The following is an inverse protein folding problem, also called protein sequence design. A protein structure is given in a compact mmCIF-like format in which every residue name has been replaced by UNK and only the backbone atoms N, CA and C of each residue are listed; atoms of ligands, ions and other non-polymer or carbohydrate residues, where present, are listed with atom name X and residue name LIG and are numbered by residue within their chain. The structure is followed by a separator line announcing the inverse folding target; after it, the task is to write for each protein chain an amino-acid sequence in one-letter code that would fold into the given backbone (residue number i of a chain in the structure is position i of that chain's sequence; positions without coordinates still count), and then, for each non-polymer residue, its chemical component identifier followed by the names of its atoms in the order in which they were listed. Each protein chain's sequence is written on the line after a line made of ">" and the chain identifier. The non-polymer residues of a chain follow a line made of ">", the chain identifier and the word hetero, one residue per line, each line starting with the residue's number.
data_IF_429750194608
#
_entry.id   IF_429750194608
#
_cell.length_a   1.000
_cell.length_b   1.000
_cell.length_c   1.000
_cell.angle_alpha   90.00
_cell.angle_beta   90.00
_cell.angle_gamma   90.00
#
_symmetry.space_group_name_H-M   'P 1'
#
loop_
_entity.id
_entity.type
_entity.pdbx_description
1 polymer ?
#
# COMPACT_ATOMS: atom_id res chain seq x y z
N UNK A 1 2.19 6.00 13.59
CA UNK A 1 0.93 6.58 13.53
C UNK A 1 1.59 7.71 12.01
N UNK A 2 2.59 8.49 12.12
CA UNK A 2 3.23 9.44 10.89
C UNK A 2 2.92 8.32 9.86
N UNK A 3 4.03 7.97 9.73
CA UNK A 3 4.19 6.50 9.02
C UNK A 3 3.23 5.42 7.75
N UNK A 4 2.26 5.59 9.01
CA UNK A 4 1.60 4.68 8.41
C UNK A 4 -0.03 6.45 7.46
N UNK A 5 -0.04 7.26 8.18
CA UNK A 5 -0.92 8.17 7.86
C UNK A 5 -0.38 8.55 6.12
N UNK A 6 1.23 8.30 6.10
CA UNK A 6 1.84 9.17 4.87
C UNK A 6 1.92 7.69 3.50
N UNK A 7 1.27 6.91 4.37
CA UNK A 7 1.49 5.40 3.50
C UNK A 7 -0.33 5.83 2.98
N UNK A 8 -1.04 5.70 3.72
CA UNK A 8 -2.28 6.02 3.11
C UNK A 8 -2.74 6.82 2.45
N UNK A 9 -2.27 8.32 2.38
CA UNK A 9 -2.32 9.36 1.58
C UNK A 9 -1.27 8.68 -0.23
N UNK A 10 -0.09 7.71 0.19
CA UNK A 10 -0.01 7.34 -1.16
C UNK A 10 -0.72 6.16 -1.69
N UNK A 11 -1.10 5.48 -0.73
CA UNK A 11 -2.36 4.45 -1.47
C UNK A 11 -3.45 4.87 -2.01
N UNK A 12 -4.23 6.43 -1.56
CA UNK A 12 -5.50 7.18 -1.87
C UNK A 12 -4.85 7.32 -3.45
N UNK A 13 -3.35 8.12 -3.31
CA UNK A 13 -2.78 8.64 -4.71
C UNK A 13 -2.64 7.48 -5.98
N UNK A 14 -2.72 6.48 -5.12
CA UNK A 14 -2.40 5.49 -6.24
C UNK A 14 -3.38 4.77 -6.52
N UNK A 15 -4.83 4.50 -5.65
CA UNK A 15 -6.48 4.10 -6.08
C UNK A 15 -6.65 5.24 -7.21
N UNK A 16 -6.43 6.71 -6.91
CA UNK A 16 -7.01 8.13 -7.96
C UNK A 16 -6.09 7.81 -9.12
N UNK A 17 -4.75 7.65 -9.24
CA UNK A 17 -4.09 7.24 -10.62
C UNK A 17 -4.59 6.08 -11.39
N UNK A 18 -4.96 5.04 -10.56
CA UNK A 18 -5.54 4.25 -11.26
C UNK A 18 -7.06 4.49 -11.92
N UNK A 19 -7.60 5.19 -11.27
CA UNK A 19 -9.19 5.47 -11.86
C UNK A 19 -9.00 6.36 -12.79
N UNK A 20 -8.46 7.90 -12.42
CA UNK A 20 -8.85 8.94 -13.05
C UNK A 20 -7.57 9.63 -14.05
N UNK A 21 -6.31 8.99 -13.85
CA UNK A 21 -5.21 8.97 -14.72
C UNK A 21 -4.33 7.88 -14.65
N UNK A 22 -5.16 6.79 -15.40
CA UNK A 22 -4.39 5.76 -15.62
C UNK A 22 -3.47 5.57 -16.93
N UNK A 23 -3.28 6.95 -17.60
CA UNK A 23 -2.30 7.50 -18.44
C UNK A 23 -1.15 7.30 -17.72
N UNK A 24 -0.49 8.38 -16.57
CA UNK A 24 -0.24 8.24 -16.19
C UNK A 24 1.13 7.27 -15.17
N UNK A 25 0.43 6.37 -15.03
CA UNK A 25 0.37 4.92 -14.42
C UNK A 25 1.08 4.33 -15.37
N UNK A 26 0.48 4.40 -16.90
CA UNK A 26 1.64 4.12 -17.98
C UNK A 26 2.94 4.88 -18.42
N UNK A 27 2.78 6.09 -18.15
CA UNK A 27 3.94 7.02 -18.81
C UNK A 27 4.74 6.75 -17.69
N UNK A 28 4.29 7.12 -16.42
CA UNK A 28 5.80 7.58 -15.34
C UNK A 28 5.33 6.36 -14.58
N UNK A 29 5.35 4.77 -15.40
CA UNK A 29 5.70 3.74 -14.34
C UNK A 29 6.68 4.23 -12.96
N UNK A 30 8.08 4.65 -13.25
CA UNK A 30 9.02 4.94 -11.91
C UNK A 30 8.40 5.51 -10.97
N UNK A 31 7.10 6.47 -10.92
CA UNK A 31 6.65 6.72 -10.09
C UNK A 31 5.87 6.18 -9.16
N UNK A 32 4.76 5.18 -9.63
CA UNK A 32 4.48 3.76 -9.39
C UNK A 32 5.10 2.86 -8.06
N UNK A 33 6.47 2.43 -8.89
CA UNK A 33 7.21 1.84 -8.60
C UNK A 33 8.07 2.45 -7.07
N UNK A 34 8.11 4.15 -7.41
CA UNK A 34 8.55 4.78 -6.08
C UNK A 34 7.92 5.10 -4.60
N UNK A 35 6.85 4.95 -5.67
CA UNK A 35 5.34 4.47 -4.33
C UNK A 35 5.09 3.48 -3.76
N UNK A 36 5.54 2.57 -4.58
CA UNK A 36 5.47 1.66 -4.15
C UNK A 36 6.94 1.20 -2.93
N UNK A 37 7.38 1.72 -2.90
CA UNK A 37 9.11 1.18 -2.33
C UNK A 37 8.81 2.15 -1.34
N UNK A 38 8.48 3.32 -1.57
CA UNK A 38 8.14 3.86 -0.04
C UNK A 38 7.16 3.60 0.96
N UNK A 39 5.42 2.79 0.50
CA UNK A 39 5.14 2.24 1.01
C UNK A 39 5.82 0.67 2.11
N UNK A 40 6.74 -0.04 1.21
CA UNK A 40 7.47 -1.12 1.47
C UNK A 40 8.22 -0.70 2.85
N UNK A 41 9.20 0.35 2.51
CA UNK A 41 9.47 1.45 3.97
C UNK A 41 9.36 1.82 5.00
N UNK A 42 7.91 2.16 5.10
CA UNK A 42 6.86 3.04 5.67
C UNK A 42 6.24 1.58 6.56
N UNK A 43 6.10 0.56 5.95
CA UNK A 43 5.44 -0.28 6.67
C UNK A 43 6.25 -1.00 7.16
N UNK A 44 7.18 -1.30 6.80
CA UNK A 44 8.56 -1.78 7.49
C UNK A 44 8.54 -1.23 8.85
N UNK A 45 8.74 0.08 8.79
CA UNK A 45 9.37 1.34 9.48
C UNK A 45 7.71 1.05 10.61
N UNK A 46 6.94 1.17 10.04
CA UNK A 46 5.44 1.10 10.87
C UNK A 46 5.28 0.04 11.74
N UNK A 47 5.46 -1.72 11.00
CA UNK A 47 6.01 -2.74 12.16
C UNK A 47 6.09 -2.67 13.27
N UNK A 48 7.39 -2.12 13.27
CA UNK A 48 7.65 -1.86 14.94
C UNK A 48 7.43 -1.03 16.13
N UNK A 49 6.77 -0.22 15.84
CA UNK A 49 6.13 0.82 16.76
C UNK A 49 4.02 0.33 16.65
N UNK A 50 3.79 -0.58 16.13
CA UNK A 50 2.42 -0.66 15.88
C UNK A 50 2.20 -1.97 16.76
N UNK A 51 1.10 -1.99 17.22
CA UNK A 51 0.47 -3.02 18.21
C UNK A 51 0.36 -4.32 17.33
N UNK A 52 -0.40 -4.40 15.85
CA UNK A 52 -0.21 -5.13 15.46
C UNK A 52 0.05 -4.71 13.96
N UNK A 53 1.21 -6.04 13.86
CA UNK A 53 1.76 -6.43 12.99
C UNK A 53 1.00 -6.62 11.33
N UNK A 54 -0.10 -7.36 11.20
CA UNK A 54 -0.19 -7.63 9.99
C UNK A 54 -1.01 -6.52 9.01
N UNK A 55 -1.45 -5.33 9.23
CA UNK A 55 -1.73 -4.35 8.26
C UNK A 55 -0.33 -4.08 7.58
N UNK A 56 0.84 -3.69 8.27
CA UNK A 56 1.71 -3.47 7.43
C UNK A 56 2.26 -4.85 6.87
N UNK A 57 2.67 -5.92 7.25
CA UNK A 57 2.72 -6.79 5.90
C UNK A 57 1.79 -7.13 5.20
N UNK A 58 0.36 -6.99 5.42
CA UNK A 58 -0.78 -6.92 3.90
C UNK A 58 -0.15 -5.79 2.98
N UNK A 59 0.10 -4.65 3.42
CA UNK A 59 0.38 -3.24 2.77
C UNK A 59 1.84 -3.81 1.80
N UNK A 60 2.86 -4.05 2.60
CA UNK A 60 4.12 -4.86 1.73
C UNK A 60 3.30 -5.89 1.21
N UNK A 61 2.96 -6.81 1.07
CA UNK A 61 2.75 -7.84 0.16
C UNK A 61 2.29 -7.03 -0.93
N UNK A 62 0.72 -6.52 -0.88
CA UNK A 62 0.17 -5.55 -1.93
C UNK A 62 1.20 -4.50 -2.97
N UNK A 63 2.33 -3.97 -2.36
CA UNK A 63 3.29 -3.38 -2.84
C UNK A 63 3.98 -4.28 -3.84
N UNK A 64 4.94 -5.18 -2.89
CA UNK A 64 5.56 -6.06 -3.94
C UNK A 64 4.55 -6.58 -5.04
N UNK A 65 3.36 -7.16 -4.81
CA UNK A 65 2.30 -8.06 -6.13
C UNK A 65 2.33 -5.99 -7.10
N UNK A 66 2.02 -5.18 -6.55
CA UNK A 66 2.02 -4.10 -7.49
C UNK A 66 3.75 -4.14 -8.69
N UNK A 67 4.92 -4.14 -7.89
CA UNK A 67 5.63 -3.58 -8.51
C UNK A 67 6.03 -5.14 -9.52
N UNK A 68 5.69 -6.04 -8.94
CA UNK A 68 6.05 -7.17 -10.08
C UNK A 68 4.88 -6.92 -11.31
N UNK A 69 3.63 -6.81 -10.82
CA UNK A 69 2.23 -6.66 -12.08
C UNK A 69 3.13 -5.31 -13.09
N UNK A 70 3.87 -4.45 -12.67
CA UNK A 70 4.52 -2.96 -13.14
C UNK A 70 5.36 -3.52 -14.32
N UNK A 71 6.12 -5.01 -13.94
CA UNK A 71 7.44 -5.24 -13.77
C UNK A 71 6.97 -6.07 -15.32
N UNK A 72 6.01 -6.92 -14.89
CA UNK A 72 5.07 -7.72 -16.16
C UNK A 72 4.68 -6.86 -17.15
N UNK A 73 4.05 -6.02 -16.72
CA UNK A 73 3.64 -5.17 -17.52
C UNK A 73 4.25 -4.02 -18.71
N UNK A 74 5.76 -3.88 -18.29
CA UNK A 74 6.59 -3.73 -19.14
C UNK A 74 7.35 -4.70 -19.98
N UNK A 75 7.07 -5.93 -19.94
CA UNK A 75 7.28 -7.00 -21.08
C UNK A 75 6.26 -7.53 -21.38
N UNK A 76 4.97 -7.02 -21.76
CA UNK A 76 3.70 -6.90 -22.36
C UNK A 76 3.10 -8.42 -21.77
N UNK A 77 3.69 -8.82 -20.62
CA UNK A 77 3.17 -9.93 -19.96
C UNK A 77 2.03 -9.72 -19.52
N UNK A 78 1.37 -8.43 -18.69
CA UNK A 78 -0.32 -8.02 -18.28
C UNK A 78 -1.07 -7.21 -19.53
N UNK A 79 -1.89 -7.57 -19.86
CA UNK A 79 -2.85 -6.12 -20.01
C UNK A 79 -3.45 -5.05 -19.54
N UNK A 80 -3.35 -4.13 -20.24
CA UNK A 80 -3.52 -2.47 -19.26
C UNK A 80 -5.05 -2.62 -18.46
N UNK A 81 -5.94 -3.92 -18.85
CA UNK A 81 -6.88 -4.31 -17.88
C UNK A 81 -6.58 -4.64 -16.74
N UNK A 82 -5.59 -5.57 -16.64
CA UNK A 82 -5.27 -6.41 -15.06
C UNK A 82 -4.09 -5.75 -14.71
N UNK A 83 -3.24 -4.89 -15.39
CA UNK A 83 -2.42 -4.08 -14.70
C UNK A 83 -3.04 -2.93 -14.07
N UNK A 84 -4.65 -2.22 -14.27
CA UNK A 84 -5.24 -1.19 -13.64
C UNK A 84 -5.87 -2.06 -12.50
N UNK A 85 -6.07 -3.23 -12.29
CA UNK A 85 -6.97 -3.61 -11.28
C UNK A 85 -5.97 -3.85 -10.25
N UNK A 86 -4.58 -4.39 -10.62
CA UNK A 86 -3.47 -4.35 -9.19
C UNK A 86 -3.39 -3.26 -9.01
N UNK A 87 -2.95 -2.18 -9.92
CA UNK A 87 -2.79 -0.64 -9.24
C UNK A 87 -3.94 -0.23 -8.27
N UNK A 88 -5.21 -0.66 -8.71
CA UNK A 88 -6.38 0.03 -8.19
C UNK A 88 -6.31 -0.88 -6.47
N UNK A 89 -6.57 -2.13 -6.44
CA UNK A 89 -6.61 -2.91 -5.31
C UNK A 89 -5.56 -2.94 -4.37
N UNK A 90 -4.25 -2.47 -4.88
CA UNK A 90 -3.14 -2.19 -4.23
C UNK A 90 -2.54 -0.95 -3.54
N UNK A 91 -3.36 -0.43 -4.27
CA UNK A 91 -3.69 1.09 -3.52
C UNK A 91 -4.67 1.77 -2.45
N UNK A 92 -5.86 0.66 -2.68
CA UNK A 92 -7.01 0.28 -1.38
C UNK A 92 -6.71 -0.27 -0.76
N UNK A 93 -5.92 -1.63 -0.96
CA UNK A 93 -5.21 -2.06 0.53
C UNK A 93 -4.73 -1.27 1.41
N UNK A 94 -3.57 -0.79 0.76
CA UNK A 94 -2.55 0.28 1.49
C UNK A 94 -3.32 1.66 2.23
N UNK A 95 -4.09 1.97 1.52
CA UNK A 95 -4.75 2.84 1.75
C UNK A 95 -5.51 2.65 3.30
N UNK A 96 -6.70 1.47 3.51
CA UNK A 96 -7.10 1.09 4.59
C UNK A 96 -6.48 0.99 5.27
N UNK A 97 -6.12 -0.58 5.27
CA UNK A 97 -5.02 -1.41 5.91
C UNK A 97 -3.94 0.02 7.13
N UNK A 98 -3.32 0.96 6.23
CA UNK A 98 -2.24 1.70 6.85
C UNK A 98 -3.20 2.72 7.88
N UNK A 99 -4.83 3.24 6.91
CA UNK A 99 -5.33 4.06 7.80
C UNK A 99 -5.89 3.47 9.05
N UNK A 100 -6.25 2.10 9.06
CA UNK A 100 -6.76 1.41 10.05
C UNK A 100 -5.76 1.59 11.61
N UNK A 101 -4.23 0.54 10.91
CA UNK A 101 -3.29 1.07 11.65
C UNK A 101 -3.04 2.24 12.25
N UNK A 102 -2.85 3.42 11.77
CA UNK A 102 -2.89 5.03 11.89
C UNK A 102 -4.02 5.07 13.40
N UNK A 103 -5.03 4.65 13.38
CA UNK A 103 -6.06 4.49 14.66
C UNK A 103 -6.46 4.07 15.34
N UNK A 104 -6.15 2.76 15.15
CA UNK A 104 -6.48 1.67 16.11
C UNK A 104 -5.61 1.63 17.82
N UNK A 105 -6.45 2.00 18.58
CA UNK A 105 -5.65 1.97 19.70
C UNK A 105 -6.55 0.48 20.64
N UNK A 106 -5.01 -0.47 20.81
CA UNK A 106 -6.13 -1.54 21.66
C UNK A 106 -6.01 -1.02 23.11
N UNK A 107 -7.40 -1.42 23.80
CA UNK A 107 -7.71 -1.23 25.12
C UNK A 107 -6.63 -2.08 26.24
N UNK A 108 -5.93 -1.74 26.85
CA UNK A 108 -5.28 -2.28 28.19
C UNK A 108 -5.88 -2.99 28.68
N UNK A 109 -5.76 -4.51 28.64
CA UNK A 109 -6.60 -5.07 29.61
C UNK A 109 -5.69 -5.26 30.86
N UNK A 110 -6.25 -4.54 32.10
CA UNK A 110 -5.33 -4.59 33.00
C UNK A 110 -4.81 -5.82 33.63
N UNK A 111 -3.79 -6.26 33.61
CA UNK A 111 -3.17 -7.37 34.39
C UNK A 111 -3.84 -8.09 35.78
N UNK A 112 -4.38 -7.84 36.10
CA UNK A 112 -5.25 -7.79 37.44
C UNK A 112 -6.57 -8.77 37.34
N UNK A 113 -6.65 -8.95 36.74
CA UNK A 113 -7.85 -9.50 35.94
C UNK A 113 -7.93 -11.34 35.51
N UNK A 114 -6.18 -11.89 34.85
CA UNK A 114 -5.90 -12.75 34.57
C UNK A 114 -5.17 -13.87 35.65
#
# INVERSE_FOLDING_TARGET
>A
MVPNLIATLIGIWLSYAAVLDFSRVETSRWLVYAAAAAVIALAWWSRRRDFAKWPGTSSMAASLALIAAIGMGQFGLLSHLALFWVVFFSGNIVAVLSFWAAIYRPKKIPTSQA
#
